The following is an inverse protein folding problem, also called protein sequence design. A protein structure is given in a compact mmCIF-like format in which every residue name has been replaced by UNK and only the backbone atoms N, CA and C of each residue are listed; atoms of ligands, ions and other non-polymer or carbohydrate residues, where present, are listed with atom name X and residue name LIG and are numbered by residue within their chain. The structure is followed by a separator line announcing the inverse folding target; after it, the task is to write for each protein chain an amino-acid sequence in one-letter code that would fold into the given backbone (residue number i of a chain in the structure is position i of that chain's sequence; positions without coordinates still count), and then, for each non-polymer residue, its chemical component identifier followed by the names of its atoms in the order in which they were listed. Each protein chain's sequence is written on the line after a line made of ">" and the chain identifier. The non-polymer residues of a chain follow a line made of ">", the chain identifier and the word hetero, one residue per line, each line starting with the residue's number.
data_IF_596457765856
#
_entry.id   IF_596457765856
#
_cell.length_a   1.000
_cell.length_b   1.000
_cell.length_c   1.000
_cell.angle_alpha   90.00
_cell.angle_beta   90.00
_cell.angle_gamma   90.00
#
_symmetry.space_group_name_H-M   'P 1'
#
loop_
_entity.id
_entity.type
_entity.pdbx_description
1 polymer ?
#
# COMPACT_ATOMS: atom_id res chain seq x y z
N UNK A 1 -45.48 -5.32 5.05
CA UNK A 1 -44.11 -5.08 6.04
C UNK A 1 -43.42 -4.83 4.94
N UNK A 2 -43.08 -5.60 3.89
CA UNK A 2 -41.72 -4.72 2.80
C UNK A 2 -42.30 -3.82 2.18
N UNK A 3 -43.47 -3.00 1.62
CA UNK A 3 -43.34 -1.96 1.01
C UNK A 3 -43.24 -0.99 1.19
N UNK A 4 -44.13 -1.16 3.24
CA UNK A 4 -43.29 0.18 4.24
C UNK A 4 -42.00 0.36 4.13
N UNK A 5 -41.02 -0.87 4.49
CA UNK A 5 -39.93 -0.59 4.52
C UNK A 5 -39.20 -0.09 3.29
N UNK A 6 -39.57 -0.41 2.05
CA UNK A 6 -38.63 0.27 0.75
C UNK A 6 -39.18 1.84 1.22
N UNK A 7 -40.38 2.16 1.20
CA UNK A 7 -41.13 3.19 0.97
C UNK A 7 -40.01 4.45 2.08
N UNK A 8 -39.95 3.77 3.35
CA UNK A 8 -39.43 4.34 4.87
C UNK A 8 -37.18 4.80 3.91
N UNK A 9 -37.27 3.51 3.18
CA UNK A 9 -35.29 3.27 2.65
C UNK A 9 -35.93 5.01 1.50
N UNK A 10 -36.80 4.59 0.50
CA UNK A 10 -36.65 5.42 -0.39
C UNK A 10 -36.68 7.22 0.02
N UNK A 11 -37.51 6.92 0.98
CA UNK A 11 -37.77 8.45 1.66
C UNK A 11 -36.76 8.63 2.40
N UNK A 12 -36.08 8.04 2.97
CA UNK A 12 -34.37 8.69 3.86
C UNK A 12 -33.20 8.89 2.70
N UNK A 13 -33.30 8.28 1.78
CA UNK A 13 -32.33 8.73 -0.02
C UNK A 13 -32.79 10.07 -0.29
N UNK A 14 -33.93 10.15 -0.03
CA UNK A 14 -34.94 11.56 -0.40
C UNK A 14 -34.25 13.15 0.47
N UNK A 15 -33.82 12.19 1.43
CA UNK A 15 -33.07 13.57 2.95
C UNK A 15 -31.60 13.56 2.11
N UNK A 16 -31.55 15.40 1.83
CA UNK A 16 -29.92 15.57 1.54
C UNK A 16 -28.89 14.93 2.31
N UNK A 17 -28.17 14.24 2.44
CA UNK A 17 -27.02 13.85 3.20
C UNK A 17 -26.20 14.65 3.98
N UNK A 18 -26.33 15.90 3.93
CA UNK A 18 -25.73 17.07 4.09
C UNK A 18 -26.18 18.65 4.99
N UNK A 19 -27.52 18.06 5.61
CA UNK A 19 -27.91 19.37 6.41
C UNK A 19 -27.52 19.58 7.77
N UNK A 20 -27.34 18.39 8.47
CA UNK A 20 -27.46 18.32 10.56
C UNK A 20 -25.80 18.19 10.46
N UNK A 21 -24.78 18.74 9.98
CA UNK A 21 -23.95 18.85 10.24
C UNK A 21 -23.11 20.29 10.06
N UNK A 22 -23.67 21.17 11.01
CA UNK A 22 -23.28 22.70 11.14
C UNK A 22 -22.43 22.10 12.11
N UNK A 23 -21.33 21.90 11.84
CA UNK A 23 -19.98 21.38 12.72
C UNK A 23 -19.32 22.38 11.31
N UNK A 24 -17.89 22.85 11.72
CA UNK A 24 -16.36 22.48 11.58
C UNK A 24 -15.95 21.77 11.10
N UNK A 25 -16.30 21.03 10.02
CA UNK A 25 -16.15 20.05 9.67
C UNK A 25 -15.48 19.99 8.27
N UNK A 26 -13.93 20.43 8.82
CA UNK A 26 -12.76 20.22 7.65
C UNK A 26 -12.17 19.00 7.07
N UNK A 27 -12.42 18.74 6.06
CA UNK A 27 -11.76 17.30 5.60
C UNK A 27 -10.63 16.62 5.80
N UNK A 28 -9.42 18.03 5.50
CA UNK A 28 -7.89 18.03 5.59
C UNK A 28 -8.14 17.61 7.60
N UNK A 29 -8.51 17.91 8.35
CA UNK A 29 -8.29 17.48 9.81
C UNK A 29 -8.22 16.02 9.65
N UNK A 30 -8.60 14.93 9.05
CA UNK A 30 -8.77 13.61 8.85
C UNK A 30 -7.08 13.05 8.23
N UNK A 31 -6.69 14.38 7.55
CA UNK A 31 -4.98 14.13 7.46
C UNK A 31 -3.85 14.59 8.02
N UNK A 32 -4.41 14.85 9.32
CA UNK A 32 -3.59 15.79 10.34
C UNK A 32 -2.97 14.26 10.99
N UNK A 33 -1.58 14.06 11.17
CA UNK A 33 -1.29 13.40 12.32
C UNK A 33 -0.24 13.69 13.49
N UNK A 34 -1.80 13.64 14.36
CA UNK A 34 -2.04 13.63 15.74
C UNK A 34 -1.01 12.69 16.41
N UNK A 35 -0.19 13.04 17.04
CA UNK A 35 0.96 11.97 17.94
C UNK A 35 0.08 11.42 18.92
N UNK A 36 0.27 10.41 18.79
CA UNK A 36 -0.45 9.38 20.20
C UNK A 36 0.68 9.24 20.97
N UNK A 37 1.85 8.76 20.50
CA UNK A 37 3.15 8.51 21.43
C UNK A 37 4.25 9.17 21.06
N UNK A 38 4.71 10.54 21.60
CA UNK A 38 6.19 11.13 21.57
C UNK A 38 6.89 9.57 21.40
N UNK A 39 8.12 9.68 20.00
CA UNK A 39 9.67 8.92 20.29
C UNK A 39 10.17 9.67 19.40
N UNK A 40 10.99 10.63 20.14
CA UNK A 40 12.06 11.38 19.31
C UNK A 40 13.64 11.05 19.76
N UNK A 41 13.94 10.47 18.82
CA UNK A 41 15.59 10.60 18.63
C UNK A 41 16.89 10.67 18.27
N UNK A 42 16.94 12.08 18.86
CA UNK A 42 17.99 13.31 18.30
C UNK A 42 16.83 14.01 17.01
N UNK A 43 17.15 14.29 15.73
CA UNK A 43 16.56 14.85 15.56
C UNK A 43 15.47 13.57 14.29
N UNK A 44 15.08 12.69 14.79
CA UNK A 44 14.50 11.65 14.15
C UNK A 44 12.96 11.72 14.95
N UNK A 45 11.70 11.96 14.33
CA UNK A 45 10.71 11.61 15.05
C UNK A 45 9.84 10.30 14.63
N UNK A 46 9.89 9.90 15.68
CA UNK A 46 9.32 8.45 15.63
C UNK A 46 7.96 7.84 16.34
N UNK A 47 7.55 8.93 16.30
CA UNK A 47 5.98 9.24 16.97
C UNK A 47 5.52 8.46 16.50
N UNK A 48 4.48 7.56 17.31
CA UNK A 48 3.21 6.91 16.84
C UNK A 48 2.14 7.26 16.47
N UNK A 49 2.01 7.75 15.23
CA UNK A 49 0.98 8.31 14.55
C UNK A 49 -0.29 7.48 14.09
N UNK A 50 -1.48 7.83 13.74
CA UNK A 50 -2.43 7.13 13.03
C UNK A 50 -1.77 6.58 11.86
N UNK A 51 -0.79 6.85 11.40
CA UNK A 51 -0.52 6.54 9.99
C UNK A 51 0.75 5.22 10.31
N UNK A 52 1.25 5.39 11.41
CA UNK A 52 1.90 4.10 11.76
C UNK A 52 1.00 2.86 12.11
N UNK A 53 -0.29 3.11 12.82
CA UNK A 53 -1.18 2.14 13.03
C UNK A 53 -1.71 1.36 11.97
N UNK A 54 -2.17 2.34 11.30
CA UNK A 54 -2.73 1.94 9.30
C UNK A 54 -1.72 0.79 8.94
N UNK A 55 -0.06 1.45 8.91
CA UNK A 55 0.99 0.57 8.27
C UNK A 55 1.06 -0.94 9.30
N UNK A 56 0.90 -1.25 10.47
CA UNK A 56 0.78 -1.95 11.26
C UNK A 56 -0.45 -3.25 10.71
N UNK A 57 -1.95 -2.32 10.86
CA UNK A 57 -2.48 -3.42 10.40
C UNK A 57 -2.50 -3.61 8.63
N UNK A 58 -2.01 -2.51 8.25
CA UNK A 58 -1.85 -3.16 7.30
C UNK A 58 -0.80 -4.17 6.19
N UNK A 59 0.07 -3.96 7.45
CA UNK A 59 0.91 -4.84 7.65
C UNK A 59 0.74 -7.09 7.90
N UNK A 60 -0.22 -6.53 9.00
CA UNK A 60 -0.54 -7.83 9.67
C UNK A 60 -1.79 -8.26 9.08
N UNK A 61 -2.54 -7.73 8.08
CA UNK A 61 -3.74 -7.93 7.25
C UNK A 61 -3.01 -8.53 5.64
N UNK A 62 -1.93 -8.30 5.44
CA UNK A 62 -0.96 -8.73 3.87
C UNK A 62 -0.74 -9.89 4.63
N UNK A 63 0.07 -9.86 5.81
CA UNK A 63 0.61 -11.07 6.36
C UNK A 63 -0.53 -12.92 6.83
N UNK A 64 -1.35 -11.86 7.14
CA UNK A 64 -2.86 -12.93 7.20
C UNK A 64 -3.57 -13.41 6.11
N UNK A 65 -3.14 -12.38 4.91
CA UNK A 65 -3.90 -12.79 3.60
C UNK A 65 -2.88 -13.74 3.24
N UNK A 66 -1.38 -13.51 3.30
CA UNK A 66 -0.47 -14.35 3.07
C UNK A 66 -0.64 -16.20 3.59
N UNK A 67 -0.85 -15.95 4.51
CA UNK A 67 -1.05 -17.01 5.50
C UNK A 67 -1.61 -17.89 5.32
N UNK A 68 -3.10 -16.82 4.74
CA UNK A 68 -4.61 -17.71 4.73
C UNK A 68 -4.85 -18.15 3.36
N UNK A 69 -3.95 -17.88 2.11
CA UNK A 69 -4.62 -17.62 0.70
C UNK A 69 -3.06 -18.42 0.45
N UNK A 70 -2.10 -18.11 0.64
CA UNK A 70 -0.80 -18.99 -0.02
C UNK A 70 -0.43 -20.10 0.82
N UNK A 71 -0.62 -20.48 1.95
CA UNK A 71 -0.55 -21.26 3.05
C UNK A 71 -1.75 -22.70 3.12
N UNK A 72 -2.34 -22.86 1.97
CA UNK A 72 -3.53 -23.92 2.07
C UNK A 72 -2.89 -24.80 1.42
N UNK A 73 -3.06 -26.15 1.86
CA UNK A 73 -3.18 -27.56 1.34
C UNK A 73 -3.40 -27.53 0.34
N UNK A 74 -2.93 -28.03 -0.48
CA UNK A 74 -2.92 -28.22 -2.33
C UNK A 74 -4.10 -29.23 -2.65
N UNK A 75 -5.16 -29.64 -2.77
CA UNK A 75 -6.41 -29.90 -3.06
C UNK A 75 -6.69 -30.39 -4.26
N UNK A 76 -6.84 -31.65 -4.68
CA UNK A 76 -7.76 -31.75 -5.92
C UNK A 76 -9.10 -32.33 -5.76
N UNK A 77 -10.04 -31.74 -5.86
CA UNK A 77 -10.44 -30.15 -6.44
C UNK A 77 -9.68 -29.09 -5.56
N UNK A 78 -9.97 -28.41 -6.37
CA UNK A 78 -8.86 -27.12 -5.40
C UNK A 78 -10.29 -26.59 -4.88
N UNK A 79 -10.25 -26.09 -3.56
CA UNK A 79 -10.83 -25.58 -2.59
C UNK A 79 -11.17 -23.89 -3.10
N UNK A 80 -12.26 -23.16 -2.73
CA UNK A 80 -12.50 -21.59 -2.67
C UNK A 80 -11.08 -20.75 -2.67
N UNK A 81 -10.43 -21.55 -1.75
CA UNK A 81 -9.29 -20.02 -0.73
C UNK A 81 -8.58 -20.50 -1.51
N UNK A 82 -8.24 -22.08 -2.20
CA UNK A 82 -7.04 -22.14 -3.17
C UNK A 82 -7.12 -21.27 -4.38
N UNK A 83 -8.59 -21.57 -4.65
CA UNK A 83 -8.72 -21.09 -6.35
C UNK A 83 -8.04 -19.25 -6.25
N UNK A 84 -8.76 -18.91 -5.16
CA UNK A 84 -8.36 -17.03 -5.20
C UNK A 84 -6.81 -17.04 -4.91
N UNK A 85 -6.31 -18.07 -4.06
CA UNK A 85 -4.71 -17.96 -4.20
C UNK A 85 -4.05 -18.14 -4.96
N UNK A 86 -4.56 -19.22 -5.77
CA UNK A 86 -3.67 -19.10 -7.21
C UNK A 86 -3.95 -17.77 -7.86
N UNK A 87 -4.76 -17.25 -8.26
CA UNK A 87 -5.64 -16.24 -9.08
C UNK A 87 -4.48 -15.33 -8.41
N UNK A 88 -4.43 -14.98 -7.14
CA UNK A 88 -3.81 -14.10 -6.81
C UNK A 88 -2.06 -14.09 -6.71
N UNK A 89 -1.56 -15.17 -7.00
CA UNK A 89 -0.46 -15.53 -7.15
C UNK A 89 0.17 -15.39 -8.78
N UNK A 90 -1.06 -16.35 -9.75
CA UNK A 90 -0.73 -15.68 -11.06
C UNK A 90 -0.99 -14.01 -11.86
N UNK A 91 -1.48 -13.23 -11.15
CA UNK A 91 -1.72 -11.83 -10.88
C UNK A 91 -0.28 -11.57 -10.65
N UNK A 92 0.31 -12.02 -9.64
CA UNK A 92 1.57 -11.10 -8.97
C UNK A 92 2.58 -12.05 -9.98
N UNK A 93 2.91 -12.68 -10.67
CA UNK A 93 3.49 -13.97 -11.31
C UNK A 93 3.62 -12.81 -12.86
N UNK A 94 2.47 -12.85 -13.54
CA UNK A 94 2.57 -12.52 -14.39
C UNK A 94 2.48 -11.13 -15.17
N UNK A 95 2.02 -10.17 -14.24
CA UNK A 95 1.31 -8.53 -14.30
C UNK A 95 2.46 -8.18 -13.24
N UNK A 96 3.64 -8.40 -12.84
CA UNK A 96 4.17 -7.99 -11.96
C UNK A 96 5.71 -8.55 -12.11
N UNK A 97 6.29 -9.57 -11.79
CA UNK A 97 7.31 -10.02 -11.42
C UNK A 97 7.40 -10.47 -13.36
N UNK A 98 6.88 -10.71 -13.78
CA UNK A 98 7.72 -10.98 -15.45
C UNK A 98 7.78 -10.07 -16.33
N UNK A 99 6.82 -9.03 -15.99
CA UNK A 99 7.08 -7.23 -16.61
C UNK A 99 8.08 -6.74 -16.22
N UNK A 100 8.70 -6.58 -14.86
CA UNK A 100 9.95 -6.01 -14.38
C UNK A 100 11.03 -6.99 -14.35
N UNK A 101 11.13 -8.26 -13.92
CA UNK A 101 12.13 -8.64 -13.96
C UNK A 101 12.86 -9.82 -14.62
N UNK A 102 13.62 -10.47 -15.31
CA UNK A 102 14.63 -10.60 -15.90
C UNK A 102 13.74 -12.34 -15.61
N UNK A 103 13.93 -13.37 -16.94
CA UNK A 103 13.49 -14.92 -16.48
C UNK A 103 14.52 -15.57 -15.36
N UNK A 104 15.72 -15.28 -14.98
CA UNK A 104 16.59 -15.68 -14.24
C UNK A 104 16.30 -14.98 -12.79
N UNK A 105 16.15 -14.00 -12.26
CA UNK A 105 16.15 -13.72 -11.41
C UNK A 105 14.47 -13.87 -10.51
N UNK A 106 13.50 -13.87 -11.48
CA UNK A 106 12.03 -13.90 -11.17
C UNK A 106 12.44 -15.10 -9.83
N UNK A 107 12.61 -16.29 -9.79
CA UNK A 107 12.11 -17.32 -8.48
C UNK A 107 13.05 -17.12 -7.60
N UNK A 108 14.18 -15.63 -7.45
CA UNK A 108 14.67 -14.99 -6.40
C UNK A 108 14.16 -13.77 -6.09
N UNK A 109 13.12 -12.94 -6.83
CA UNK A 109 12.83 -11.76 -6.21
C UNK A 109 11.45 -11.58 -6.56
N UNK A 110 10.47 -12.88 -7.09
CA UNK A 110 9.34 -12.96 -7.26
C UNK A 110 8.55 -12.81 -5.43
N UNK A 111 9.10 -13.08 -4.45
CA UNK A 111 8.83 -13.43 -2.82
C UNK A 111 8.61 -11.92 -2.79
N UNK A 112 9.45 -10.82 -2.75
CA UNK A 112 10.04 -9.35 -2.74
C UNK A 112 8.82 -8.92 -3.38
N UNK A 113 8.78 -8.79 -4.95
CA UNK A 113 7.40 -8.85 -5.36
C UNK A 113 6.37 -9.06 -5.18
N UNK A 114 5.75 -9.81 -5.11
CA UNK A 114 4.43 -10.30 -4.53
C UNK A 114 3.77 -9.55 -3.37
N UNK A 115 5.36 -9.64 -2.29
CA UNK A 115 5.00 -9.32 -1.10
C UNK A 115 4.94 -7.54 -1.21
N UNK A 116 4.93 -6.72 -2.12
CA UNK A 116 5.35 -5.71 -1.74
C UNK A 116 4.29 -5.16 -2.85
N UNK A 117 3.39 -5.67 -3.70
CA UNK A 117 2.26 -5.86 -4.61
C UNK A 117 0.50 -5.90 -3.45
N UNK A 118 0.89 -6.91 -2.47
CA UNK A 118 -0.33 -7.33 -2.13
C UNK A 118 0.06 -6.51 -0.86
N UNK A 119 1.45 -5.75 -0.14
CA UNK A 119 1.16 -4.76 0.75
C UNK A 119 0.47 -3.41 0.46
N UNK A 120 0.76 -2.68 -0.53
CA UNK A 120 0.43 -1.96 -1.53
C UNK A 120 -0.64 -1.78 -1.47
N UNK A 121 -1.86 -2.95 -1.94
CA UNK A 121 -3.12 -3.59 -2.38
C UNK A 121 -3.86 -3.26 -0.94
N UNK A 122 -3.32 -4.03 -0.50
CA UNK A 122 -3.97 -3.67 1.33
C UNK A 122 -3.91 -3.13 1.86
N UNK A 123 -2.66 -2.13 1.93
CA UNK A 123 -2.79 -0.78 2.58
C UNK A 123 -3.61 0.22 1.27
N UNK A 124 -4.11 0.32 0.12
CA UNK A 124 -4.80 0.99 -0.47
C UNK A 124 -6.51 0.76 -0.04
N UNK A 125 -6.41 -0.23 -0.48
CA UNK A 125 -7.98 -0.60 0.16
C UNK A 125 -8.25 -0.63 1.25
N UNK A 126 -7.27 -0.38 2.87
CA UNK A 126 -7.46 0.04 3.89
C UNK A 126 -8.01 1.12 4.02
N UNK A 127 -7.42 1.69 3.18
CA UNK A 127 -7.69 3.72 3.04
C UNK A 127 -8.96 3.27 2.41
N UNK A 128 -10.33 2.72 2.23
CA UNK A 128 -11.30 2.94 1.82
C UNK A 128 -12.13 2.58 2.77
N UNK A 129 -11.53 1.71 3.73
CA UNK A 129 -11.89 0.72 4.79
C UNK A 129 -12.33 2.11 6.59
N UNK A 130 -13.48 3.08 6.67
CA UNK A 130 -13.89 4.01 7.35
C UNK A 130 -13.13 3.04 9.17
N UNK A 131 -12.41 3.44 9.53
CA UNK A 131 -11.85 3.13 10.90
C UNK A 131 -11.64 4.01 12.05
N UNK A 132 -11.98 3.55 13.52
CA UNK A 132 -12.51 4.69 14.48
C UNK A 132 -11.20 5.50 15.12
N UNK A 133 -10.44 5.39 13.78
CA UNK A 133 -8.60 6.02 14.30
C UNK A 133 -8.64 7.38 13.99
N UNK A 134 -9.60 8.12 13.80
CA UNK A 134 -9.29 9.72 13.59
C UNK A 134 -9.15 10.11 14.96
N UNK A 135 -9.40 9.60 16.07
CA UNK A 135 -9.48 10.34 17.37
C UNK A 135 -10.64 10.98 18.28
N UNK A 136 -10.84 11.58 17.44
CA UNK A 136 -12.43 12.31 17.19
C UNK A 136 -13.69 11.58 17.55
N UNK A 137 -14.23 12.21 19.24
CA UNK A 137 -15.23 11.39 19.60
C UNK A 137 -16.78 12.27 18.98
N UNK A 138 -18.05 11.82 18.47
CA UNK A 138 -19.07 12.73 18.61
C UNK A 138 -20.04 11.91 19.67
N UNK A 139 -20.32 12.92 20.59
CA UNK A 139 -21.87 11.75 21.57
C UNK A 139 -20.60 10.77 22.56
N UNK A 140 -19.35 10.82 22.37
CA UNK A 140 -18.71 9.82 22.83
C UNK A 140 -18.84 8.29 22.09
N UNK A 141 -19.02 8.69 20.49
CA UNK A 141 -18.89 7.34 19.99
C UNK A 141 -17.59 8.14 19.17
N UNK A 142 -16.88 6.62 18.65
CA UNK A 142 -15.04 7.37 17.56
C UNK A 142 -16.16 7.24 16.29
N UNK A 143 -15.04 8.78 15.85
CA UNK A 143 -15.25 9.07 14.84
C UNK A 143 -15.12 8.03 13.63
N UNK A 144 -15.68 7.06 12.50
CA UNK A 144 -15.53 6.91 11.74
C UNK A 144 -14.81 7.21 10.47
N UNK A 145 -13.54 7.74 10.32
CA UNK A 145 -12.34 8.19 9.31
C UNK A 145 -12.00 7.12 8.48
N UNK A 146 -11.51 7.99 6.85
CA UNK A 146 -11.13 7.32 6.40
C UNK A 146 -9.31 8.01 5.92
N UNK A 147 -8.63 6.97 6.04
CA UNK A 147 -7.18 7.35 6.25
C UNK A 147 -6.34 6.78 5.31
N UNK A 148 -5.80 7.11 4.31
CA UNK A 148 -4.80 6.31 3.64
C UNK A 148 -3.65 6.57 3.69
N UNK A 149 -2.92 5.55 4.23
CA UNK A 149 -1.40 5.60 5.05
C UNK A 149 -0.46 5.58 3.66
N UNK A 150 -0.82 5.38 2.42
CA UNK A 150 0.25 5.44 1.05
C UNK A 150 -0.44 7.38 0.77
N UNK A 151 -1.43 8.02 1.67
CA UNK A 151 -0.97 9.39 1.27
C UNK A 151 0.01 10.60 1.90
N UNK A 152 0.66 9.69 2.83
CA UNK A 152 2.22 9.95 3.82
C UNK A 152 3.37 9.63 2.38
N UNK A 153 3.88 11.13 2.01
CA UNK A 153 4.75 10.91 1.27
C UNK A 153 6.31 10.35 2.48
N UNK A 154 5.96 10.19 3.19
CA UNK A 154 7.26 9.02 4.54
C UNK A 154 6.84 8.15 4.12
N UNK A 155 5.75 7.29 3.73
CA UNK A 155 5.63 6.26 3.62
C UNK A 155 5.63 5.37 2.16
N UNK A 156 5.07 6.49 0.95
CA UNK A 156 5.84 6.75 -0.34
C UNK A 156 7.34 6.54 -0.21
N UNK A 157 7.89 7.58 0.05
CA UNK A 157 9.49 7.19 0.25
C UNK A 157 10.24 5.80 0.69
N UNK A 158 9.86 5.81 1.68
CA UNK A 158 10.58 4.55 2.42
C UNK A 158 10.15 3.39 1.52
N UNK A 159 9.13 2.75 0.91
CA UNK A 159 9.10 2.27 0.04
C UNK A 159 10.06 2.24 -1.64
N UNK A 160 9.54 3.23 -1.41
CA UNK A 160 10.50 3.86 -2.92
C UNK A 160 12.15 3.24 -2.59
N UNK A 161 12.55 4.14 -1.74
CA UNK A 161 14.03 3.94 -1.06
C UNK A 161 14.65 2.71 -0.76
N UNK A 162 13.67 1.85 -0.33
CA UNK A 162 14.19 0.40 0.03
C UNK A 162 14.00 -0.65 -1.28
N UNK A 163 13.36 -0.21 -2.47
CA UNK A 163 13.37 -0.95 -3.74
C UNK A 163 14.63 -0.30 -4.33
N UNK A 164 14.65 1.24 -4.46
CA UNK A 164 15.79 1.60 -5.04
C UNK A 164 17.38 0.98 -4.62
N UNK A 165 17.22 0.77 -3.33
CA UNK A 165 18.57 0.25 -2.42
C UNK A 165 18.58 -0.88 -3.01
N UNK A 166 17.70 -1.82 -2.52
CA UNK A 166 17.81 -2.96 -3.36
C UNK A 166 18.11 -3.46 -5.06
N UNK A 167 17.27 -2.49 -6.40
CA UNK A 167 17.76 -2.69 -7.40
C UNK A 167 19.32 -2.42 -7.66
N UNK A 168 19.17 -1.07 -7.00
CA UNK A 168 21.19 -0.92 -7.31
C UNK A 168 22.00 -1.98 -6.56
N UNK A 169 21.50 -2.50 -5.51
CA UNK A 169 22.61 -3.40 -4.88
C UNK A 169 22.85 -4.95 -5.76
N UNK A 170 21.62 -5.28 -6.63
CA UNK A 170 21.67 -6.50 -7.14
C UNK A 170 22.48 -6.42 -8.65
N UNK A 171 21.55 -5.11 -9.09
CA UNK A 171 22.67 -4.44 -9.77
C UNK A 171 24.13 -4.45 -10.19
N UNK A 172 24.32 -3.92 -9.41
CA UNK A 172 26.35 -3.86 -8.86
C UNK A 172 26.58 -5.72 -8.79
N UNK A 173 25.94 -6.54 -8.08
CA UNK A 173 25.90 -7.92 -7.78
C UNK A 173 26.29 -8.71 -8.80
N UNK A 174 24.99 -8.49 -9.97
CA UNK A 174 24.84 -9.30 -10.69
C UNK A 174 25.62 -9.05 -12.02
N UNK A 175 25.84 -7.61 -12.58
CA UNK A 175 27.04 -7.06 -13.37
C UNK A 175 28.00 -7.17 -13.10
N UNK A 176 28.58 -6.80 -12.16
CA UNK A 176 29.87 -6.25 -11.33
C UNK A 176 30.19 -4.91 -11.30
N UNK A 177 30.89 -3.99 -10.50
CA UNK A 177 30.65 -2.60 -10.14
C UNK A 177 30.83 -1.99 -11.66
N UNK A 178 31.27 -2.50 -12.61
CA UNK A 178 32.42 -1.46 -13.87
C UNK A 178 31.42 -1.70 -14.78
N UNK A 179 30.45 -2.94 -15.39
CA UNK A 179 29.63 -3.17 -16.08
C UNK A 179 28.55 -2.30 -15.84
N UNK A 180 27.88 -2.42 -14.63
CA UNK A 180 26.66 -1.82 -13.64
C UNK A 180 26.97 -0.24 -14.58
N UNK A 181 28.19 0.56 -14.16
CA UNK A 181 28.40 1.79 -14.10
C UNK A 181 28.35 2.24 -15.48
N UNK A 182 29.04 1.47 -16.47
CA UNK A 182 29.13 1.34 -17.83
C UNK A 182 27.49 1.19 -18.58
N UNK A 183 26.50 0.47 -17.79
CA UNK A 183 25.20 0.24 -18.27
C UNK A 183 24.36 1.71 -18.04
N UNK A 184 24.90 2.55 -17.28
CA UNK A 184 24.16 3.82 -16.89
C UNK A 184 24.03 4.67 -18.16
N UNK A 185 25.17 4.18 -19.05
CA UNK A 185 25.46 5.39 -20.31
C UNK A 185 24.40 4.76 -21.76
N UNK A 186 23.59 5.62 -21.29
CA UNK A 186 22.95 5.25 -22.93
C UNK A 186 23.50 5.61 -24.19
N UNK A 187 23.18 4.77 -25.67
CA UNK A 187 23.47 4.91 -26.43
C UNK A 187 23.02 6.20 -27.56
N UNK A 188 23.24 7.20 -27.05
CA UNK A 188 23.18 8.78 -27.42
C UNK A 188 24.30 9.22 -27.72
N UNK A 189 24.37 10.08 -28.51
CA UNK A 189 25.76 11.08 -28.64
C UNK A 189 26.35 11.65 -27.30
N UNK A 190 27.94 11.28 -27.45
CA UNK A 190 28.61 11.63 -26.23
C UNK A 190 28.15 12.81 -25.60
N UNK A 191 27.91 13.91 -26.23
CA UNK A 191 27.20 15.44 -25.38
C UNK A 191 25.53 15.46 -24.86
N UNK A 192 24.99 14.08 -24.91
CA UNK A 192 24.14 14.07 -24.21
C UNK A 192 23.55 12.99 -23.06
N UNK A 193 24.77 12.08 -23.13
CA UNK A 193 24.92 11.47 -22.00
C UNK A 193 25.13 11.63 -20.54
N UNK A 194 25.65 12.65 -20.50
CA UNK A 194 25.99 13.23 -18.87
C UNK A 194 24.25 13.80 -18.42
N UNK A 195 23.56 14.86 -19.32
CA UNK A 195 22.10 15.68 -18.75
C UNK A 195 21.32 13.98 -18.64
N UNK A 196 21.04 13.18 -19.42
CA UNK A 196 20.23 11.43 -19.44
C UNK A 196 20.59 10.68 -18.50
N UNK A 197 21.90 10.33 -18.21
CA UNK A 197 22.14 9.54 -16.96
C UNK A 197 22.05 9.89 -15.25
N UNK A 198 21.80 11.21 -15.43
CA UNK A 198 21.29 11.78 -13.64
C UNK A 198 20.08 12.32 -14.13
N UNK A 199 19.20 12.26 -15.07
CA UNK A 199 17.85 12.15 -15.04
C UNK A 199 17.27 10.65 -14.97
N UNK A 200 17.39 9.98 -15.13
CA UNK A 200 17.15 8.15 -15.00
C UNK A 200 17.41 7.52 -13.82
#
# INVERSE_FOLDING_TARGET
>A
MRKRLFAVALLALTFPPAAFARGTFNPADEFTLNKWVPIHIGPLDLSITKAVVYLWIGAALTILLGIVLMRSRLALPPSRRQTIGEALYEVAQTQVAEQGLPSKAIGRWFPYVASLMLFIWVVNMLGFIPLPLSGQTYHGVPVWGIYAATSSINVTLALALLTFVFTHYEGVRWNGPVRYFKSWIPEVPRVLVGPIAVLE
#
